data_IF_169127727345
#
_entry.id   IF_169127727345
#
_cell.length_a   1.000
_cell.length_b   1.000
_cell.length_c   1.000
_cell.angle_alpha   90.00
_cell.angle_beta   90.00
_cell.angle_gamma   90.00
#
_symmetry.space_group_name_H-M   'P 1'
#
loop_
_entity.id
_entity.type
_entity.pdbx_description
1 polymer ?
#
# COMPACT_ATOMS: atom_id res chain seq x y z
N UNK A 1 13.04 9.04 10.85
CA UNK A 1 11.88 9.60 9.52
C UNK A 1 11.72 10.78 9.50
N UNK A 2 10.52 10.76 10.77
CA UNK A 2 9.99 12.12 11.14
C UNK A 2 10.87 13.39 11.24
N UNK A 3 12.23 13.49 10.69
CA UNK A 3 13.25 14.66 10.60
C UNK A 3 12.97 14.90 9.13
N UNK A 4 13.02 14.17 8.15
CA UNK A 4 13.04 13.79 6.74
C UNK A 4 11.70 14.18 6.18
N UNK A 5 10.06 14.04 6.86
CA UNK A 5 8.86 14.46 6.93
C UNK A 5 8.79 16.14 7.20
N UNK A 6 9.28 16.27 8.60
CA UNK A 6 9.33 17.68 9.03
C UNK A 6 10.10 18.61 7.66
N UNK A 7 11.23 17.93 7.23
CA UNK A 7 11.94 18.79 6.07
C UNK A 7 11.50 19.15 4.86
N UNK A 8 10.90 17.72 4.27
CA UNK A 8 9.78 17.72 3.22
C UNK A 8 8.61 18.86 3.48
N UNK A 9 7.72 19.28 4.60
CA UNK A 9 6.51 19.50 4.60
C UNK A 9 7.48 21.13 5.09
N UNK A 10 7.79 21.73 5.74
CA UNK A 10 8.05 23.04 5.91
C UNK A 10 9.64 23.53 5.59
N UNK A 11 10.27 22.80 5.21
CA UNK A 11 11.96 23.19 4.10
C UNK A 11 12.62 23.66 5.34
N UNK A 12 12.32 24.80 6.49
CA UNK A 12 13.01 25.09 6.99
C UNK A 12 13.01 24.66 8.57
N UNK A 13 14.23 24.50 9.13
CA UNK A 13 14.32 23.60 10.67
C UNK A 13 14.00 24.54 11.64
N UNK A 14 13.65 25.93 11.43
CA UNK A 14 13.49 26.72 12.55
C UNK A 14 12.46 27.55 12.93
N UNK A 15 11.19 27.25 11.68
CA UNK A 15 9.65 27.81 11.82
C UNK A 15 9.04 26.95 12.60
N UNK A 16 8.57 27.48 13.47
CA UNK A 16 6.98 26.38 14.40
C UNK A 16 6.05 26.12 13.23
N UNK A 17 5.74 24.59 13.23
CA UNK A 17 4.71 24.47 12.05
C UNK A 17 3.63 25.19 12.01
N UNK A 18 3.11 25.70 13.68
CA UNK A 18 1.97 26.65 14.14
C UNK A 18 1.88 27.67 13.66
N UNK A 19 3.44 28.74 13.27
CA UNK A 19 3.35 29.91 12.84
C UNK A 19 3.08 30.19 11.90
N UNK A 20 3.00 28.70 10.87
CA UNK A 20 2.90 29.13 9.47
C UNK A 20 1.34 29.42 9.08
N UNK A 21 1.21 30.17 8.03
CA UNK A 21 -0.60 30.83 8.22
C UNK A 21 -1.15 29.58 7.64
N UNK A 22 -2.73 29.78 8.05
CA UNK A 22 -3.52 28.54 7.47
C UNK A 22 -3.65 28.60 5.84
N UNK A 23 -2.92 29.28 5.09
CA UNK A 23 -3.00 29.83 3.78
C UNK A 23 -1.98 28.86 2.91
N UNK A 24 -0.91 29.05 3.84
CA UNK A 24 0.50 28.34 3.56
C UNK A 24 0.21 26.81 3.78
N UNK A 25 -0.76 26.22 4.57
CA UNK A 25 -1.33 24.60 4.83
C UNK A 25 -1.48 24.32 3.57
N UNK A 26 -3.08 25.00 3.13
CA UNK A 26 -3.33 25.12 2.41
C UNK A 26 -3.04 24.69 0.73
N UNK A 27 -2.02 25.63 0.29
CA UNK A 27 -1.18 25.96 -0.57
C UNK A 27 -0.52 24.29 -0.66
N UNK A 28 -0.01 24.17 0.69
CA UNK A 28 0.97 22.84 0.78
C UNK A 28 0.06 21.31 0.52
N UNK A 29 -1.35 21.41 0.76
CA UNK A 29 -2.18 20.41 0.30
C UNK A 29 -2.73 20.55 -0.82
N UNK A 30 -2.86 21.27 -1.48
CA UNK A 30 -3.06 21.36 -3.05
C UNK A 30 -1.84 20.98 -3.83
N UNK A 31 -0.59 21.23 -3.25
CA UNK A 31 0.28 20.51 -4.39
C UNK A 31 0.46 19.09 -4.19
N UNK A 32 0.05 18.73 -2.54
CA UNK A 32 0.46 17.12 -2.08
C UNK A 32 -0.87 16.35 -2.98
N UNK A 33 -1.90 16.93 -2.95
CA UNK A 33 -3.24 16.62 -3.78
C UNK A 33 -2.32 16.25 -4.88
N UNK A 34 -1.85 17.11 -5.95
CA UNK A 34 -1.59 17.56 -7.22
C UNK A 34 -0.22 16.20 -7.16
N UNK A 35 0.63 16.26 -6.71
CA UNK A 35 1.49 15.51 -6.23
C UNK A 35 1.32 13.38 -6.24
N UNK A 36 0.28 13.44 -5.63
CA UNK A 36 -0.51 12.21 -5.24
C UNK A 36 -1.17 11.97 -6.78
N UNK A 37 -2.09 12.29 -6.86
CA UNK A 37 -2.67 12.02 -8.37
C UNK A 37 -1.60 11.84 -9.54
N UNK A 38 -0.19 12.69 -9.81
CA UNK A 38 0.53 11.88 -10.60
C UNK A 38 1.32 10.62 -9.96
N UNK A 39 1.60 10.82 -8.94
CA UNK A 39 1.97 9.32 -8.25
C UNK A 39 1.07 8.11 -8.55
N UNK A 40 0.02 8.25 -8.46
CA UNK A 40 -1.00 7.38 -8.52
C UNK A 40 -1.42 7.03 -10.12
N UNK A 41 -1.10 8.22 -11.45
CA UNK A 41 -1.25 7.86 -12.66
C UNK A 41 -0.25 7.32 -13.04
N UNK A 42 1.55 7.47 -12.76
CA UNK A 42 3.04 6.68 -12.78
C UNK A 42 2.71 5.28 -12.43
N UNK A 43 2.19 5.22 -11.16
CA UNK A 43 1.70 3.46 -10.13
C UNK A 43 0.81 2.37 -11.62
N UNK A 44 0.14 3.44 -11.91
CA UNK A 44 -1.31 2.77 -12.54
C UNK A 44 -0.50 2.32 -13.84
N UNK A 45 -0.37 3.58 -14.81
CA UNK A 45 0.64 2.65 -15.81
C UNK A 45 1.98 1.98 -15.71
N UNK A 46 2.57 2.16 -14.66
CA UNK A 46 3.96 0.70 -14.37
C UNK A 46 3.01 -0.46 -14.07
N UNK A 47 1.67 -0.72 -13.45
CA UNK A 47 0.92 -1.44 -13.08
C UNK A 47 1.12 -1.85 -14.63
N UNK A 48 -0.13 -1.95 -15.60
CA UNK A 48 -0.04 -2.07 -16.45
C UNK A 48 0.94 -2.14 -17.87
N UNK A 49 1.98 -1.59 -17.53
CA UNK A 49 3.25 -2.14 -18.42
C UNK A 49 3.90 -3.69 -17.48
N UNK A 50 3.94 -3.69 -16.40
CA UNK A 50 4.30 -5.06 -15.51
C UNK A 50 3.75 -6.17 -16.39
N UNK A 51 1.94 -5.79 -16.39
CA UNK A 51 0.95 -7.13 -17.15
C UNK A 51 1.08 -7.02 -18.24
N UNK A 52 1.54 -6.35 -18.88
CA UNK A 52 2.16 -6.09 -20.50
C UNK A 52 3.28 -7.43 -20.61
N UNK A 53 4.21 -6.81 -19.78
CA UNK A 53 5.70 -7.82 -19.92
C UNK A 53 5.05 -9.59 -19.22
N UNK A 54 4.66 -9.89 -18.39
CA UNK A 54 4.38 -11.11 -18.14
C UNK A 54 3.43 -11.24 -19.11
N UNK A 55 2.27 -10.96 -19.64
CA UNK A 55 1.95 -11.40 -20.80
C UNK A 55 2.87 -11.75 -22.13
N UNK A 56 4.12 -10.89 -22.38
CA UNK A 56 5.00 -10.83 -23.65
C UNK A 56 5.96 -12.39 -22.89
N UNK A 57 5.98 -12.71 -21.44
CA UNK A 57 7.09 -13.51 -20.98
C UNK A 57 6.51 -15.12 -21.13
N UNK A 58 5.31 -15.14 -20.64
CA UNK A 58 4.30 -16.14 -21.49
C UNK A 58 3.87 -16.62 -22.68
N UNK A 59 3.54 -15.66 -23.51
CA UNK A 59 3.75 -16.03 -24.99
C UNK A 59 5.07 -16.17 -25.33
N UNK A 60 6.24 -15.74 -25.27
CA UNK A 60 7.65 -16.40 -25.35
C UNK A 60 8.29 -17.85 -24.70
N UNK A 61 7.58 -18.34 -23.56
CA UNK A 61 7.46 -19.61 -23.10
C UNK A 61 7.27 -20.61 -24.18
N UNK A 62 5.86 -20.76 -24.46
CA UNK A 62 5.16 -21.17 -24.87
C UNK A 62 5.77 -21.24 -26.86
N UNK A 63 6.12 -20.52 -26.98
CA UNK A 63 6.72 -20.57 -28.67
C UNK A 63 8.11 -21.14 -28.45
N UNK A 64 8.54 -20.97 -26.98
CA UNK A 64 9.90 -21.85 -26.91
C UNK A 64 11.43 -20.78 -26.48
N UNK A 65 10.69 -19.83 -27.02
CA UNK A 65 11.78 -18.34 -26.85
C UNK A 65 12.68 -17.96 -26.04
N UNK A 66 13.42 -18.61 -25.65
CA UNK A 66 13.61 -18.60 -24.19
C UNK A 66 14.37 -16.88 -23.92
N UNK A 67 15.35 -16.57 -25.00
CA UNK A 67 15.66 -14.89 -25.34
C UNK A 67 14.79 -13.74 -24.95
N UNK A 68 13.40 -14.01 -25.39
CA UNK A 68 12.26 -13.40 -25.64
C UNK A 68 11.70 -13.22 -24.46
N UNK A 69 11.48 -14.64 -23.52
CA UNK A 69 11.27 -14.65 -22.54
C UNK A 69 12.29 -13.82 -21.26
N UNK A 70 13.63 -14.10 -21.29
CA UNK A 70 13.98 -14.01 -20.64
C UNK A 70 14.34 -11.79 -20.29
N UNK A 71 14.34 -11.45 -21.98
CA UNK A 71 14.73 -10.18 -22.16
C UNK A 71 13.00 -9.29 -21.36
N UNK A 72 11.79 -10.26 -21.73
CA UNK A 72 10.47 -9.41 -20.38
C UNK A 72 10.81 -9.46 -19.16
N UNK A 73 11.38 -10.61 -18.73
CA UNK A 73 11.32 -10.91 -17.53
C UNK A 73 12.41 -9.95 -16.68
N UNK A 74 13.76 -9.15 -17.47
CA UNK A 74 14.68 -7.98 -17.26
C UNK A 74 14.14 -7.05 -17.13
N UNK A 75 13.25 -6.52 -18.19
CA UNK A 75 12.20 -5.31 -18.08
C UNK A 75 11.02 -5.46 -16.77
N UNK A 76 10.56 -6.60 -16.68
CA UNK A 76 9.12 -6.24 -15.40
C UNK A 76 10.51 -6.08 -14.61
N UNK A 77 11.23 -7.09 -13.79
CA UNK A 77 12.11 -6.34 -12.80
C UNK A 77 12.72 -4.95 -12.97
N UNK A 78 13.01 -4.33 -13.88
CA UNK A 78 13.10 -2.89 -13.44
C UNK A 78 11.61 -2.07 -13.65
N UNK A 79 10.82 -2.80 -13.95
CA UNK A 79 9.56 -1.67 -13.75
C UNK A 79 8.77 -2.09 -12.24
N UNK A 80 9.29 -3.60 -11.79
CA UNK A 80 9.10 -3.71 -10.25
C UNK A 80 9.56 -2.49 -9.76
N UNK A 81 10.73 -2.58 -9.72
CA UNK A 81 11.68 -1.92 -8.70
C UNK A 81 11.25 0.03 -9.00
N UNK A 82 10.92 0.16 -10.16
CA UNK A 82 9.81 1.33 -9.76
C UNK A 82 8.17 1.47 -9.62
N UNK A 83 7.86 0.66 -9.19
CA UNK A 83 6.61 0.25 -8.60
C UNK A 83 6.83 0.52 -7.52
N UNK A 84 8.07 -0.31 -6.24
CA UNK A 84 8.09 -0.48 -5.18
C UNK A 84 8.38 1.25 -4.96
N UNK A 85 9.25 1.95 -5.64
CA UNK A 85 9.86 3.06 -5.56
C UNK A 85 9.06 4.28 -5.32
N UNK A 86 7.61 3.92 -6.77
CA UNK A 86 6.10 4.78 -6.70
C UNK A 86 5.50 4.31 -5.75
N UNK A 87 4.90 3.95 -5.10
CA UNK A 87 4.69 3.07 -3.60
C UNK A 87 5.23 3.64 -2.55
N UNK A 88 6.47 3.36 -2.19
CA UNK A 88 7.16 4.05 -0.84
C UNK A 88 6.92 5.47 -1.37
N UNK A 89 7.23 6.36 -2.42
CA UNK A 89 6.59 7.98 -2.54
C UNK A 89 5.19 8.42 -2.15
N UNK A 90 4.46 7.40 -2.68
CA UNK A 90 2.81 7.71 -2.94
C UNK A 90 2.55 7.48 -0.51
N UNK A 91 3.06 6.61 -0.07
CA UNK A 91 3.17 6.34 1.32
C UNK A 91 3.50 8.06 2.10
N UNK A 92 4.74 8.23 1.53
CA UNK A 92 5.28 9.38 2.06
C UNK A 92 4.22 10.67 1.83
N UNK A 93 3.45 10.67 0.38
CA UNK A 93 2.76 11.84 -0.03
C UNK A 93 1.90 12.19 1.12
N UNK A 94 0.92 10.56 1.44
CA UNK A 94 -0.14 10.43 1.86
C UNK A 94 0.01 10.79 3.44
N UNK A 95 1.12 10.12 4.19
CA UNK A 95 1.57 10.94 5.48
C UNK A 95 1.83 11.92 5.20
N UNK A 96 2.73 12.82 4.49
CA UNK A 96 2.54 14.30 4.13
C UNK A 96 1.16 14.70 4.24
N UNK A 97 0.07 14.78 3.70
CA UNK A 97 -1.34 15.19 3.60
C UNK A 97 -2.21 15.01 4.48
N UNK A 98 -1.83 13.72 5.05
CA UNK A 98 -2.50 13.56 6.58
C UNK A 98 -2.06 14.74 7.75
N UNK A 99 -0.89 15.18 7.75
CA UNK A 99 -0.10 15.96 8.58
C UNK A 99 -0.41 16.94 8.28
N UNK A 100 -0.71 17.81 7.09
CA UNK A 100 -0.95 18.84 6.44
C UNK A 100 -2.46 19.36 7.04
N UNK A 101 -3.62 18.10 6.53
CA UNK A 101 -5.12 18.01 7.10
C UNK A 101 -4.96 18.03 8.61
N UNK A 102 -4.40 17.78 9.47
CA UNK A 102 -4.21 17.78 10.77
C UNK A 102 -4.00 19.10 11.23
N UNK A 103 -3.12 19.87 10.61
CA UNK A 103 -2.76 20.89 10.96
C UNK A 103 -3.99 21.92 10.47
N UNK A 104 -4.26 21.86 9.40
CA UNK A 104 -5.27 22.53 9.24
C UNK A 104 -6.83 22.79 10.12
N UNK A 105 -7.12 21.66 10.76
CA UNK A 105 -7.76 21.08 11.74
C UNK A 105 -7.68 21.99 13.17
N UNK A 106 -6.08 21.81 13.36
CA UNK A 106 -5.86 22.93 14.91
C UNK A 106 -6.47 24.47 14.08
N UNK A 107 -6.01 24.86 13.17
CA UNK A 107 -6.51 26.56 12.74
C UNK A 107 -7.88 26.41 13.02
N UNK A 108 -9.27 25.68 12.57
CA UNK A 108 -10.65 25.30 12.90
C UNK A 108 -10.78 25.32 14.30
N UNK A 109 -10.33 24.65 15.07
CA UNK A 109 -10.25 24.65 16.44
C UNK A 109 -9.95 25.93 17.20
N UNK A 110 -9.03 26.55 16.52
CA UNK A 110 -8.63 28.02 16.93
C UNK A 110 -9.67 29.11 16.64
N UNK A 111 -10.51 28.90 15.57
CA UNK A 111 -11.63 29.84 15.12
C UNK A 111 -12.66 29.37 16.03
N UNK A 112 -12.79 28.26 16.28
CA UNK A 112 -14.10 27.59 17.66
C UNK A 112 -13.78 28.04 19.16
N UNK A 113 -12.47 28.92 19.24
CA UNK A 113 -12.07 29.12 20.41
C UNK A 113 -11.42 28.25 21.48
N UNK A 114 -10.60 27.45 21.11
CA UNK A 114 -9.82 26.64 22.20
C UNK A 114 -8.58 26.57 22.07
N UNK A 115 -8.87 27.78 22.79
CA UNK A 115 -7.17 28.45 23.06
C UNK A 115 -6.50 28.22 23.79
N UNK A 116 -6.71 27.06 24.69
CA UNK A 116 -6.11 26.24 25.58
C UNK A 116 -5.52 24.92 24.38
N UNK A 117 -6.06 24.61 24.10
CA UNK A 117 -5.61 23.76 23.02
C UNK A 117 -4.54 23.83 22.04
N UNK A 118 -4.40 25.18 21.61
CA UNK A 118 -3.91 25.75 20.96
C UNK A 118 -2.26 26.32 21.90
N UNK A 119 -2.57 26.91 22.33
CA UNK A 119 -1.18 27.05 24.14
C UNK A 119 -0.47 25.70 24.03
N UNK A 120 -1.57 24.42 24.05
CA UNK A 120 -0.20 23.52 24.67
C UNK A 120 -0.07 22.65 23.30
N UNK A 121 -0.39 23.12 21.75
CA UNK A 121 0.13 22.64 20.97
C UNK A 121 1.25 23.63 20.60
N UNK A 122 1.27 24.61 21.40
CA UNK A 122 2.93 25.58 20.81
C UNK A 122 4.08 25.58 21.82
N UNK A 123 3.68 24.42 22.65
CA UNK A 123 4.40 24.29 23.72
C UNK A 123 5.49 22.86 23.24
N UNK A 124 5.29 22.39 22.63
CA UNK A 124 5.22 20.57 22.43
C UNK A 124 6.71 21.68 20.77
N UNK A 125 7.63 20.48 20.69
CA UNK A 125 8.72 20.51 19.81
C UNK A 125 8.06 20.65 18.57
N UNK A 126 9.11 21.14 17.16
CA UNK A 126 8.35 20.64 16.03
C UNK A 126 8.48 19.14 15.62
N UNK A 127 9.22 18.10 15.61
CA UNK A 127 9.39 17.33 16.23
C UNK A 127 8.38 16.41 16.59
N UNK A 128 7.78 16.45 17.53
CA UNK A 128 6.46 15.93 18.62
C UNK A 128 5.30 16.59 17.71
N UNK A 129 5.05 16.89 17.22
CA UNK A 129 4.06 17.97 16.48
C UNK A 129 4.14 16.86 15.58
N UNK A 130 4.87 17.04 14.55
CA UNK A 130 4.82 16.18 13.24
C UNK A 130 4.56 14.93 13.36
N UNK A 131 5.50 14.28 14.09
CA UNK A 131 4.97 13.11 14.95
C UNK A 131 3.83 12.66 15.30
N UNK A 132 3.20 13.62 15.90
CA UNK A 132 1.92 13.36 16.29
C UNK A 132 0.46 13.58 15.41
N UNK A 133 0.72 14.15 14.63
CA UNK A 133 -0.22 14.49 12.87
C UNK A 133 0.35 13.69 12.01
N UNK A 134 1.46 13.00 12.14
CA UNK A 134 1.62 12.00 11.08
C UNK A 134 1.19 10.40 11.28
N UNK A 135 0.68 10.10 12.18
CA UNK A 135 0.36 9.18 12.59
C UNK A 135 -1.06 8.56 12.45
N UNK A 136 -2.47 9.43 12.69
CA UNK A 136 -3.03 9.08 11.69
C UNK A 136 -4.05 10.48 11.74
N UNK A 137 -5.11 10.47 11.10
CA UNK A 137 -6.01 11.30 10.40
C UNK A 137 -6.89 11.73 11.67
N UNK A 138 -6.52 12.89 12.48
CA UNK A 138 -7.35 13.15 13.15
C UNK A 138 -8.79 14.32 13.39
N UNK A 139 -9.88 13.75 13.21
CA UNK A 139 -10.78 14.72 13.44
C UNK A 139 -10.76 15.55 14.77
N UNK A 140 -11.38 17.20 14.39
CA UNK A 140 -11.50 18.02 15.56
C UNK A 140 -12.00 17.31 16.89
N UNK A 141 -12.82 16.51 16.88
CA UNK A 141 -12.98 15.98 18.21
C UNK A 141 -12.37 14.80 19.00
N UNK A 142 -11.41 13.87 17.69
CA UNK A 142 -10.45 13.07 18.41
C UNK A 142 -9.07 13.89 18.66
N UNK A 143 -8.81 15.09 18.33
CA UNK A 143 -7.86 16.06 18.85
C UNK A 143 -7.63 16.42 19.82
N UNK A 144 -9.66 16.96 20.03
CA UNK A 144 -9.48 17.31 22.00
C UNK A 144 -9.72 16.52 23.07
N UNK A 145 -9.70 15.25 22.32
CA UNK A 145 -9.75 13.88 23.14
C UNK A 145 -8.12 13.74 24.15
N UNK A 146 -7.50 13.70 22.90
CA UNK A 146 -5.86 13.33 22.72
C UNK A 146 -5.00 14.05 24.04
N UNK A 147 -5.42 15.13 24.31
CA UNK A 147 -4.48 16.34 24.70
C UNK A 147 -4.93 15.86 26.11
N UNK A 148 -6.52 15.40 26.81
CA UNK A 148 -6.71 15.41 27.76
C UNK A 148 -6.13 13.84 28.61
N UNK A 149 -5.91 12.97 27.88
CA UNK A 149 -4.95 11.79 27.44
C UNK A 149 -3.71 11.64 27.75
N UNK A 150 -3.05 12.18 27.07
CA UNK A 150 -1.53 13.18 26.77
C UNK A 150 -0.67 12.94 28.15
N UNK A 151 -1.51 13.34 28.86
CA UNK A 151 -0.68 13.27 30.40
C UNK A 151 0.08 11.88 31.48
N UNK A 152 0.18 10.54 29.70
CA UNK A 152 0.28 9.59 29.94
C UNK A 152 -0.11 8.65 28.68
N UNK A 153 0.91 9.08 27.96
CA UNK A 153 1.28 7.62 26.70
C UNK A 153 2.44 8.32 25.84
N UNK A 154 3.79 8.27 25.99
CA UNK A 154 4.81 8.62 25.46
C UNK A 154 5.78 7.63 25.38
N UNK A 155 5.75 6.16 24.85
CA UNK A 155 6.33 5.30 24.53
C UNK A 155 5.84 4.31 23.62
N UNK A 156 6.43 3.87 22.44
CA UNK A 156 6.03 3.15 21.55
C UNK A 156 5.34 3.35 20.77
N UNK A 157 5.44 3.85 19.65
CA UNK A 157 5.56 3.17 17.83
C UNK A 157 6.16 3.70 16.99
N UNK A 158 7.39 3.09 17.04
CA UNK A 158 8.39 3.09 15.71
C UNK A 158 9.24 1.96 15.47
N UNK A 159 8.57 1.02 14.76
CA UNK A 159 8.99 0.19 13.82
C UNK A 159 8.35 -0.34 12.66
N UNK A 160 8.59 0.62 11.61
CA UNK A 160 8.46 -0.33 10.14
C UNK A 160 9.39 0.95 8.97
N UNK A 161 9.83 0.40 8.15
CA UNK A 161 10.34 0.61 7.33
C UNK A 161 12.25 0.89 7.85
N UNK A 162 12.74 -0.17 8.01
CA UNK A 162 13.84 -0.91 7.18
C UNK A 162 14.03 -0.49 5.47
N UNK A 163 14.57 0.90 5.13
CA UNK A 163 14.88 0.29 4.10
C UNK A 163 15.33 -0.83 3.31
N UNK A 164 15.40 -1.86 2.62
CA UNK A 164 15.85 -3.27 1.75
C UNK A 164 16.30 -2.70 0.91
N UNK A 165 17.56 -2.17 1.02
CA UNK A 165 18.67 -2.37 -0.17
C UNK A 165 19.11 -3.56 0.10
N UNK A 166 19.30 -4.35 -0.15
CA UNK A 166 20.21 -5.65 -0.37
C UNK A 166 19.74 -6.90 -1.18
N UNK A 167 19.37 -6.41 -2.38
CA UNK A 167 18.97 -7.18 -3.16
C UNK A 167 20.44 -7.42 -4.46
N UNK A 168 21.33 -7.89 -4.02
CA UNK A 168 22.91 -8.42 -4.84
C UNK A 168 22.47 -9.55 -5.07
N UNK A 169 22.43 -10.20 -6.06
CA UNK A 169 22.57 -11.66 -6.57
C UNK A 169 21.75 -12.71 -5.51
N UNK A 170 20.45 -13.32 -5.93
CA UNK A 170 20.16 -14.42 -5.87
C UNK A 170 18.96 -14.07 -6.93
N UNK A 171 18.62 -15.73 -7.21
CA UNK A 171 17.21 -15.99 -8.47
C UNK A 171 16.47 -14.76 -8.78
N UNK A 172 15.88 -14.94 -9.96
CA UNK A 172 14.57 -14.04 -9.75
C UNK A 172 13.35 -14.24 -9.33
N UNK A 173 12.89 -13.40 -8.06
CA UNK A 173 11.65 -14.11 -7.62
C UNK A 173 10.62 -14.01 -8.58
N UNK A 174 10.60 -12.86 -9.36
CA UNK A 174 9.25 -12.97 -10.24
C UNK A 174 9.55 -13.65 -11.57
N UNK A 175 10.77 -14.96 -11.56
CA UNK A 175 11.02 -15.39 -12.74
C UNK A 175 10.50 -16.94 -12.31
N UNK A 176 10.36 -17.35 -10.71
CA UNK A 176 9.51 -18.38 -9.68
C UNK A 176 8.66 -18.19 -9.73
N UNK A 177 7.79 -17.11 -9.64
CA UNK A 177 6.53 -16.50 -9.55
C UNK A 177 5.20 -17.14 -10.72
N UNK A 178 6.41 -16.74 -11.99
CA UNK A 178 5.66 -16.53 -13.27
C UNK A 178 5.57 -17.75 -13.72
N UNK A 179 6.84 -18.53 -13.79
CA UNK A 179 7.29 -20.10 -14.55
C UNK A 179 6.11 -20.85 -13.28
N UNK A 180 5.86 -20.68 -11.97
CA UNK A 180 4.73 -21.36 -11.38
C UNK A 180 3.48 -21.26 -11.73
N UNK A 181 2.94 -20.01 -12.42
CA UNK A 181 2.09 -19.47 -12.91
C UNK A 181 1.77 -20.39 -14.55
N UNK A 182 2.83 -19.83 -15.25
CA UNK A 182 2.81 -20.52 -16.28
C UNK A 182 2.39 -22.28 -16.00
N UNK A 183 3.10 -23.15 -15.72
CA UNK A 183 3.11 -24.32 -15.32
C UNK A 183 1.47 -24.56 -14.86
N UNK A 184 1.18 -23.32 -14.28
CA UNK A 184 -0.30 -23.96 -13.47
C UNK A 184 -1.47 -23.69 -14.46
N UNK A 185 -1.24 -22.43 -15.76
CA UNK A 185 -2.20 -22.04 -17.19
C UNK A 185 -1.81 -23.74 -17.58
N UNK A 186 -1.17 -24.19 -17.80
CA UNK A 186 -0.39 -25.54 -18.50
C UNK A 186 -1.29 -26.44 -18.14
N UNK A 187 -1.72 -26.66 -16.51
CA UNK A 187 -2.33 -27.63 -16.09
C UNK A 187 -3.28 -27.22 -16.03
N UNK A 188 -3.99 -26.34 -15.98
CA UNK A 188 -5.24 -26.28 -15.82
C UNK A 188 -5.99 -26.36 -17.46
N UNK A 189 -5.92 -26.05 -18.43
CA UNK A 189 -6.01 -26.31 -20.11
C UNK A 189 -5.73 -27.60 -20.14
N UNK A 190 -5.48 -28.62 -19.48
CA UNK A 190 -4.81 -29.95 -20.00
C UNK A 190 -5.76 -30.76 -18.86
N UNK A 191 -6.84 -30.43 -18.01
CA UNK A 191 -8.24 -31.03 -17.96
C UNK A 191 -9.24 -30.84 -18.21
N UNK A 192 -9.06 -30.90 -19.53
CA UNK A 192 -10.44 -31.33 -20.54
C UNK A 192 -11.09 -32.73 -19.44
N UNK A 193 -12.12 -32.62 -18.70
CA UNK A 193 -12.85 -33.76 -18.15
C UNK A 193 -12.71 -34.44 -19.70
N UNK A 194 -12.18 -35.87 -19.48
CA UNK A 194 -12.73 -37.10 -20.15
C UNK A 194 -14.01 -37.15 -19.61
N UNK A 195 -15.86 -36.94 -20.39
CA UNK A 195 -16.63 -37.51 -19.97
C UNK A 195 -16.76 -39.12 -19.66
N UNK A 196 -15.90 -39.88 -20.35
CA UNK A 196 -16.08 -41.24 -20.75
C UNK A 196 -15.48 -42.00 -19.72
N UNK A 197 -14.95 -41.64 -18.49
CA UNK A 197 -14.00 -41.80 -17.31
C UNK A 197 -15.01 -42.68 -15.98
N UNK A 198 -16.32 -42.18 -16.15
CA UNK A 198 -17.21 -42.39 -15.13
C UNK A 198 -18.07 -43.01 -15.07
N UNK A 199 -17.59 -44.43 -16.04
CA UNK A 199 -19.10 -45.35 -16.32
C UNK A 199 -18.09 -46.80 -16.38
N UNK A 200 -17.10 -47.22 -16.14
CA UNK A 200 -16.59 -48.52 -15.88
C UNK A 200 -15.76 -49.23 -14.59
N UNK A 201 -17.07 -48.80 -13.33
CA UNK A 201 -16.60 -49.49 -12.11
C UNK A 201 -18.09 -49.72 -11.69
N UNK A 202 -19.45 -50.12 -12.73
CA UNK A 202 -20.05 -50.38 -11.80
C UNK A 202 -20.37 -52.40 -11.89
N UNK A 203 -19.70 -52.80 -11.20
CA UNK A 203 -20.27 -53.83 -10.74
C UNK A 203 -19.59 -54.48 -9.34
N UNK A 204 -20.16 -54.22 -8.52
CA UNK A 204 -20.12 -54.27 -6.95
C UNK A 204 -22.00 -54.26 -6.63
N UNK A 205 -22.39 -55.49 -6.09
CA UNK A 205 -23.80 -55.72 -5.36
C UNK A 205 -24.04 -54.33 -4.79
N UNK A 206 -25.31 -53.94 -5.06
CA UNK A 206 -26.29 -53.29 -4.45
C UNK A 206 -27.03 -53.49 -3.23
N UNK A 207 -26.97 -53.93 -1.97
CA UNK A 207 -27.65 -54.35 -0.95
C UNK A 207 -28.68 -53.53 -0.37
N UNK A 208 -29.32 -53.77 -0.17
CA UNK A 208 -31.01 -53.11 -0.13
C UNK A 208 -31.46 -52.71 0.73
N UNK A 209 -30.46 -51.81 2.30
CA UNK A 209 -31.25 -51.69 3.23
C UNK A 209 -30.96 -50.25 3.19
N UNK A 210 -30.72 -49.20 2.83
CA UNK A 210 -30.35 -47.54 3.26
C UNK A 210 -31.23 -46.60 2.13
N UNK A 211 -32.42 -47.19 2.09
CA UNK A 211 -33.63 -46.12 1.51
C UNK A 211 -34.80 -45.63 2.43
N UNK A 212 -34.36 -45.83 3.57
CA UNK A 212 -35.47 -45.46 4.47
C UNK A 212 -35.75 -44.79 4.78
N UNK A 213 -34.74 -43.55 4.77
CA UNK A 213 -34.78 -42.42 6.24
C UNK A 213 -34.56 -41.08 5.78
N UNK A 214 -35.14 -40.63 4.08
CA UNK A 214 -35.30 -39.55 4.07
C UNK A 214 -36.85 -38.80 2.88
N UNK A 215 -37.88 -39.34 3.91
CA UNK A 215 -39.20 -39.10 3.37
C UNK A 215 -39.93 -38.14 4.47
N UNK A 216 -39.63 -37.19 4.19
CA UNK A 216 -40.63 -35.61 4.67
C UNK A 216 -41.87 -36.13 5.57
N UNK A 217 -41.69 -34.86 6.79
CA UNK A 217 -42.60 -33.97 6.75
C UNK A 217 -42.79 -32.56 6.73
#
# INVERSE_FOLDING_TARGET
MIDRLSTLLFGDDTTHPLELDRSEHRDKQVELNAKREQLSTDRDRLKEKHENLKQRYMEAREAGDEDAAETALREAEAVNDRLETVEGKLDVVDQMSQTVSNFLNVYEMRELRNDRYWERLMELDREELVEMFSQEKLTIEEMTQRLDTAGVAARDVVESFSASTDRLHGDSQLRDEWDAEFERERTTEGESLDPEAVFDDLDGELDDEDVSDLRLS
#
